data_IF_526203397797
#
_entry.id   IF_526203397797
#
_cell.length_a   1.000
_cell.length_b   1.000
_cell.length_c   1.000
_cell.angle_alpha   90.00
_cell.angle_beta   90.00
_cell.angle_gamma   90.00
#
_symmetry.space_group_name_H-M   'P 1'
#
loop_
_entity.id
_entity.type
_entity.pdbx_description
1 polymer ?
#
# COMPACT_ATOMS: atom_id res chain seq x y z
N UNK A 1 -18.13 -6.54 32.26
CA UNK A 1 -17.50 -6.73 31.83
C UNK A 1 -16.23 -5.98 30.83
N UNK A 2 -15.22 -5.60 30.78
CA UNK A 2 -14.21 -4.84 30.05
C UNK A 2 -13.62 -5.90 29.11
N UNK A 3 -13.67 -5.43 27.39
CA UNK A 3 -13.38 -6.44 26.65
C UNK A 3 -11.99 -5.96 26.80
N UNK A 4 -10.91 -6.24 27.50
CA UNK A 4 -9.48 -6.08 27.22
C UNK A 4 -8.63 -6.46 25.94
N UNK A 5 -9.09 -6.02 24.46
CA UNK A 5 -8.75 -6.20 23.13
C UNK A 5 -6.81 -5.80 23.44
N UNK A 6 -6.74 -6.74 24.11
CA UNK A 6 -4.50 -6.44 23.78
C UNK A 6 -4.09 -6.66 22.56
N UNK A 7 -4.15 -5.53 21.82
CA UNK A 7 -3.17 -6.09 20.83
C UNK A 7 -1.73 -6.52 21.10
N UNK A 8 -1.70 -7.04 21.38
CA UNK A 8 -0.38 -8.47 21.46
C UNK A 8 0.08 -8.36 20.12
N UNK A 9 0.70 -7.77 19.11
CA UNK A 9 1.59 -8.06 18.44
C UNK A 9 2.79 -8.20 18.68
N UNK A 10 2.99 -9.64 19.29
CA UNK A 10 4.20 -10.10 20.26
C UNK A 10 5.34 -9.34 19.31
N UNK A 11 6.10 -8.22 19.71
CA UNK A 11 7.41 -8.09 18.45
C UNK A 11 8.54 -8.72 19.59
N UNK A 12 8.45 -10.14 19.05
CA UNK A 12 9.87 -10.95 19.14
C UNK A 12 10.56 -9.90 18.39
N UNK A 13 11.86 -9.91 18.80
CA UNK A 13 13.08 -8.97 17.67
C UNK A 13 13.88 -10.49 17.30
N UNK A 14 12.97 -11.10 15.49
CA UNK A 14 13.30 -12.17 15.11
C UNK A 14 15.12 -11.86 15.09
N UNK A 15 15.83 -12.94 14.87
CA UNK A 15 17.47 -13.07 14.42
C UNK A 15 17.15 -12.22 13.10
N UNK A 16 17.97 -11.19 12.51
CA UNK A 16 17.95 -10.68 11.48
C UNK A 16 18.91 -11.98 10.49
N UNK A 17 18.02 -12.03 9.70
CA UNK A 17 17.99 -12.86 8.34
C UNK A 17 19.31 -12.94 7.74
N UNK A 18 19.63 -14.34 7.57
CA UNK A 18 21.65 -14.54 6.72
C UNK A 18 21.64 -13.35 5.73
N UNK A 19 23.19 -12.67 5.69
CA UNK A 19 23.74 -12.05 5.36
C UNK A 19 22.95 -11.95 3.68
N UNK A 20 22.54 -10.81 3.06
CA UNK A 20 21.77 -10.97 1.46
C UNK A 20 22.42 -10.47 0.52
N UNK A 21 22.51 -11.13 -0.83
CA UNK A 21 23.21 -10.57 -1.39
C UNK A 21 22.86 -9.40 -2.45
N UNK A 22 23.01 -8.81 -2.38
CA UNK A 22 23.09 -7.34 -2.56
C UNK A 22 21.76 -6.01 -1.83
N UNK A 23 22.22 -5.30 -2.39
CA UNK A 23 20.94 -3.87 -1.60
C UNK A 23 19.46 -4.12 -2.07
N UNK A 24 18.90 -3.51 -1.12
CA UNK A 24 17.60 -3.19 -1.48
C UNK A 24 17.26 -2.19 -2.62
N UNK A 25 17.95 -1.31 -2.76
CA UNK A 25 18.28 -0.70 -3.48
C UNK A 25 18.83 -0.91 -5.38
N UNK A 26 19.55 -2.31 -5.07
CA UNK A 26 19.88 -2.83 -6.48
C UNK A 26 18.73 -3.34 -6.92
N UNK A 27 17.83 -4.06 -6.03
CA UNK A 27 16.88 -4.77 -6.16
C UNK A 27 15.63 -4.31 -6.48
N UNK A 28 15.60 -3.01 -6.50
CA UNK A 28 14.37 -1.82 -7.05
C UNK A 28 14.72 -1.81 -8.15
N UNK A 29 15.86 -1.10 -8.79
CA UNK A 29 16.52 -0.63 -9.81
C UNK A 29 15.91 -2.04 -11.01
N UNK A 30 16.48 -3.39 -10.50
CA UNK A 30 15.63 -4.65 -11.28
C UNK A 30 14.16 -4.54 -11.91
N UNK A 31 13.79 -3.88 -10.94
CA UNK A 31 12.32 -4.50 -10.78
C UNK A 31 11.53 -2.95 -11.59
N UNK A 32 12.46 -2.20 -11.50
CA UNK A 32 11.82 -1.07 -12.13
C UNK A 32 12.11 -1.04 -13.29
N UNK A 33 12.87 -1.98 -13.82
CA UNK A 33 13.09 -1.80 -15.22
C UNK A 33 11.65 -2.67 -15.92
N UNK A 34 11.18 -3.46 -15.18
CA UNK A 34 9.87 -4.76 -15.50
C UNK A 34 8.44 -3.34 -15.35
N UNK A 35 8.92 -2.13 -14.71
CA UNK A 35 7.12 -1.55 -14.13
C UNK A 35 7.71 -0.47 -14.74
N UNK A 36 8.94 0.03 -15.78
CA UNK A 36 8.36 1.00 -17.03
C UNK A 36 7.43 1.19 -18.06
N UNK A 37 7.66 0.03 -18.72
CA UNK A 37 6.53 0.18 -19.54
C UNK A 37 5.01 0.27 -19.07
N UNK A 38 4.58 0.13 -17.72
CA UNK A 38 3.59 0.70 -17.38
C UNK A 38 3.25 1.87 -16.57
N UNK A 39 4.21 1.89 -16.27
CA UNK A 39 4.65 3.91 -16.06
C UNK A 39 4.53 4.33 -17.37
N UNK A 40 4.90 4.30 -18.25
CA UNK A 40 5.00 4.75 -19.55
C UNK A 40 3.57 5.21 -19.98
N UNK A 41 2.73 4.25 -20.46
CA UNK A 41 1.55 4.00 -20.31
C UNK A 41 0.55 4.66 -19.50
N UNK A 42 0.92 4.32 -18.13
CA UNK A 42 0.03 4.85 -16.82
C UNK A 42 0.09 6.67 -17.27
N UNK A 43 1.54 7.55 -17.61
CA UNK A 43 1.71 8.90 -18.06
C UNK A 43 1.23 9.15 -19.01
N UNK A 44 0.74 8.71 -20.44
CA UNK A 44 0.32 8.64 -21.16
C UNK A 44 -1.23 8.66 -21.28
N UNK A 45 -1.73 7.83 -20.43
CA UNK A 45 -3.34 7.97 -19.86
C UNK A 45 -3.24 9.32 -18.93
N UNK A 46 -2.31 9.56 -18.49
CA UNK A 46 -2.67 10.82 -17.49
C UNK A 46 -2.26 11.94 -18.44
N UNK A 47 -1.76 11.84 -19.53
CA UNK A 47 -1.85 13.03 -20.31
C UNK A 47 -3.36 13.75 -20.95
N UNK A 48 -4.15 12.37 -20.88
CA UNK A 48 -5.20 13.08 -21.72
C UNK A 48 -6.30 13.13 -20.28
N UNK A 49 -6.35 12.63 -19.23
CA UNK A 49 -7.05 12.57 -17.71
C UNK A 49 -6.55 13.66 -17.41
N UNK A 50 -6.10 13.22 -16.00
CA UNK A 50 -5.57 14.29 -15.08
C UNK A 50 -3.99 14.09 -15.18
N UNK A 51 -3.45 14.91 -15.52
CA UNK A 51 -2.12 15.22 -15.84
C UNK A 51 -1.37 15.22 -14.31
N UNK A 52 -1.74 15.78 -13.54
CA UNK A 52 -1.03 15.72 -12.05
C UNK A 52 -0.78 14.07 -11.08
N UNK A 53 -1.51 13.67 -12.01
CA UNK A 53 -1.76 11.85 -11.28
C UNK A 53 -0.29 11.07 -11.48
N UNK A 54 0.36 11.42 -12.71
CA UNK A 54 1.43 10.70 -13.17
C UNK A 54 2.40 12.52 -14.11
N UNK A 55 3.17 12.97 -13.30
CA UNK A 55 3.55 14.02 -14.23
C UNK A 55 4.50 13.57 -14.19
N UNK A 56 5.44 14.33 -15.72
CA UNK A 56 7.09 14.04 -16.40
C UNK A 56 7.75 13.76 -15.15
N UNK A 57 8.62 13.11 -15.80
CA UNK A 57 9.72 13.07 -15.34
C UNK A 57 10.94 14.62 -14.84
N UNK A 58 11.62 15.21 -13.80
CA UNK A 58 12.18 16.47 -13.26
C UNK A 58 11.21 17.43 -13.56
N UNK A 59 10.22 17.01 -13.22
CA UNK A 59 8.94 18.27 -12.72
C UNK A 59 9.27 18.34 -10.85
N UNK A 60 10.28 19.12 -10.55
CA UNK A 60 10.82 19.26 -9.36
C UNK A 60 9.54 20.50 -8.80
N UNK A 61 9.57 21.06 -7.78
CA UNK A 61 8.31 21.48 -7.17
C UNK A 61 8.66 23.02 -7.69
N UNK A 62 9.07 23.69 -8.99
CA UNK A 62 8.96 24.50 -9.45
C UNK A 62 8.79 24.43 -11.05
N UNK A 63 8.23 22.78 -11.38
CA UNK A 63 7.51 22.76 -12.81
C UNK A 63 6.23 23.28 -12.93
N UNK A 64 5.27 23.84 -14.27
CA UNK A 64 4.08 24.26 -14.29
C UNK A 64 3.49 22.68 -14.68
N UNK A 65 3.06 21.91 -14.12
CA UNK A 65 1.89 21.15 -14.69
C UNK A 65 1.34 21.99 -16.12
N UNK A 66 1.35 21.02 -17.28
CA UNK A 66 0.74 21.23 -18.65
C UNK A 66 -0.69 20.66 -18.17
N UNK A 67 -1.20 21.94 -18.56
CA UNK A 67 -3.23 22.16 -18.31
C UNK A 67 -3.59 21.54 -19.55
N UNK A 68 -4.31 20.33 -19.82
CA UNK A 68 -5.33 19.98 -20.91
C UNK A 68 -5.67 21.24 -21.44
N UNK A 69 -6.11 20.96 -23.15
CA UNK A 69 -7.05 22.10 -23.60
C UNK A 69 -8.64 21.75 -23.27
N UNK A 70 -8.57 20.67 -22.84
CA UNK A 70 -9.78 20.05 -23.09
C UNK A 70 -10.01 19.67 -21.77
N UNK A 71 -11.22 19.24 -20.72
CA UNK A 71 -11.70 18.58 -19.37
C UNK A 71 -12.39 17.24 -19.71
N UNK A 72 -12.59 16.81 -20.63
CA UNK A 72 -13.52 16.13 -20.71
C UNK A 72 -12.92 14.58 -20.55
N UNK A 73 -11.75 13.70 -20.48
CA UNK A 73 -10.88 13.14 -19.94
C UNK A 73 -10.73 13.70 -18.29
N UNK A 74 -10.92 14.60 -17.79
CA UNK A 74 -10.50 14.21 -16.72
C UNK A 74 -11.79 14.39 -15.60
N UNK A 75 -12.94 14.62 -16.25
CA UNK A 75 -14.54 14.81 -15.72
C UNK A 75 -15.05 13.53 -16.23
N UNK A 76 -14.80 12.84 -17.23
CA UNK A 76 -15.02 10.96 -17.11
C UNK A 76 -14.46 10.34 -16.63
N UNK A 77 -13.28 10.27 -15.47
CA UNK A 77 -12.67 9.51 -14.82
C UNK A 77 -13.02 10.11 -13.34
N UNK A 78 -13.24 11.48 -12.67
CA UNK A 78 -13.50 11.54 -11.69
C UNK A 78 -15.12 11.00 -11.46
N UNK A 79 -15.77 11.08 -12.46
CA UNK A 79 -17.56 10.35 -12.74
C UNK A 79 -17.23 8.73 -12.63
N UNK A 80 -16.17 8.08 -13.54
CA UNK A 80 -15.96 6.99 -12.91
C UNK A 80 -15.51 6.62 -11.34
N UNK A 81 -14.43 7.15 -11.49
CA UNK A 81 -13.99 6.55 -9.41
C UNK A 81 -14.63 6.88 -8.34
N UNK A 82 -15.52 8.20 -9.21
CA UNK A 82 -17.00 8.48 -8.14
C UNK A 82 -18.09 7.01 -8.20
N UNK A 83 -17.86 6.82 -8.83
CA UNK A 83 -19.43 5.67 -9.66
C UNK A 83 -19.09 3.92 -8.70
N UNK A 84 -17.54 3.96 -8.57
CA UNK A 84 -16.73 2.62 -8.12
C UNK A 84 -16.61 3.25 -7.05
N UNK A 85 -16.40 4.35 -5.85
CA UNK A 85 -16.36 4.69 -4.93
C UNK A 85 -18.08 4.37 -4.41
N UNK A 86 -19.06 4.87 -4.77
CA UNK A 86 -20.11 4.68 -4.27
C UNK A 86 -20.92 3.32 -4.91
N UNK A 87 -20.45 2.20 -5.69
CA UNK A 87 -20.65 1.08 -5.78
C UNK A 87 -19.92 0.07 -4.77
N UNK A 88 -19.01 0.37 -4.53
CA UNK A 88 -17.98 -0.28 -3.56
C UNK A 88 -17.87 0.10 -1.89
N UNK A 89 -17.66 1.00 -1.90
CA UNK A 89 -18.04 1.73 -0.37
C UNK A 89 -18.92 2.59 0.01
N UNK A 90 -20.41 2.03 -0.58
CA UNK A 90 -21.19 2.62 -0.49
C UNK A 90 -21.59 3.76 1.53
N UNK A 91 -22.35 5.03 1.03
CA UNK A 91 -21.96 5.52 2.49
C UNK A 91 -23.45 4.95 3.62
N UNK A 92 -23.15 4.98 4.49
CA UNK A 92 -24.04 4.45 5.66
C UNK A 92 -24.77 2.97 5.98
N UNK A 93 -23.75 2.22 4.81
CA UNK A 93 -24.27 0.93 4.35
C UNK A 93 -23.42 -0.11 4.92
N UNK A 94 -23.79 -1.46 5.30
CA UNK A 94 -22.06 -2.08 5.19
C UNK A 94 -21.92 -3.00 3.63
N UNK A 95 -20.50 -3.12 3.17
CA UNK A 95 -20.67 -3.07 2.19
C UNK A 95 -19.99 -4.74 2.15
N UNK A 96 -19.41 -5.06 3.02
CA UNK A 96 -19.03 -6.27 3.90
C UNK A 96 -20.42 -7.31 4.53
N UNK A 97 -20.21 -8.71 4.89
CA UNK A 97 -20.94 -9.35 5.90
C UNK A 97 -20.23 -10.18 6.44
N UNK A 98 -20.02 -10.52 7.44
CA UNK A 98 -19.49 -11.71 8.48
C UNK A 98 -20.47 -12.32 8.26
N UNK A 99 -19.66 -14.42 7.82
CA UNK A 99 -20.50 -15.18 7.54
C UNK A 99 -19.55 -16.34 8.39
N UNK A 100 -20.10 -17.34 9.85
CA UNK A 100 -19.11 -18.46 10.00
C UNK A 100 -20.07 -19.48 9.19
N UNK A 101 -18.31 -20.21 8.67
CA UNK A 101 -18.82 -21.26 7.90
C UNK A 101 -19.40 -22.41 8.64
N UNK A 102 -20.73 -22.78 8.43
CA UNK A 102 -20.97 -24.12 9.12
C UNK A 102 -20.42 -25.30 9.44
N UNK A 103 -19.55 -25.59 8.00
CA UNK A 103 -18.87 -26.81 8.21
C UNK A 103 -17.41 -26.69 9.06
N UNK A 104 -17.06 -25.31 9.31
CA UNK A 104 -15.94 -25.04 10.35
C UNK A 104 -16.27 -25.40 11.86
N UNK A 105 -17.39 -24.97 12.41
CA UNK A 105 -17.98 -25.05 13.30
C UNK A 105 -18.49 -26.22 14.13
N UNK A 106 -19.00 -27.56 13.43
CA UNK A 106 -20.31 -28.36 13.40
C UNK A 106 -21.47 -28.21 14.29
N UNK A 107 -21.93 -26.80 13.88
CA UNK A 107 -23.14 -26.18 14.56
C UNK A 107 -23.88 -26.81 13.87
N UNK A 108 -24.02 -27.78 13.06
CA UNK A 108 -25.50 -29.12 13.00
C UNK A 108 -25.98 -28.77 14.44
N UNK A 109 -25.14 -29.08 15.52
CA UNK A 109 -25.67 -29.70 17.19
C UNK A 109 -25.84 -28.79 17.89
N UNK A 110 -25.44 -27.26 17.89
CA UNK A 110 -25.46 -25.98 18.38
C UNK A 110 -27.06 -25.46 18.31
N UNK A 111 -27.97 -25.75 19.02
CA UNK A 111 -29.50 -24.83 19.19
C UNK A 111 -29.56 -23.91 18.44
N UNK A 112 -30.79 -23.41 18.34
CA UNK A 112 -30.92 -22.48 17.23
C UNK A 112 -30.74 -20.70 17.48
N UNK A 113 -30.60 -21.07 19.16
CA UNK A 113 -30.30 -20.15 20.35
C UNK A 113 -28.54 -19.55 20.20
N UNK A 114 -27.81 -20.53 20.17
CA UNK A 114 -26.25 -20.00 19.85
C UNK A 114 -25.90 -19.46 18.52
N UNK A 115 -26.57 -19.55 17.53
CA UNK A 115 -26.90 -19.27 16.21
C UNK A 115 -27.08 -17.80 15.90
N UNK A 116 -28.37 -17.25 17.05
CA UNK A 116 -28.42 -16.16 16.78
C UNK A 116 -27.72 -15.12 17.82
N UNK A 117 -27.20 -15.70 18.67
CA UNK A 117 -26.58 -14.99 19.47
C UNK A 117 -25.00 -14.81 18.97
N UNK A 118 -24.54 -15.66 17.84
CA UNK A 118 -23.34 -15.55 17.09
C UNK A 118 -23.58 -14.48 15.76
N UNK A 119 -24.67 -15.21 14.99
CA UNK A 119 -25.11 -13.59 14.34
C UNK A 119 -25.29 -12.10 15.23
N UNK A 120 -25.70 -12.29 16.08
CA UNK A 120 -25.95 -10.81 16.68
C UNK A 120 -24.17 -10.47 17.16
N UNK A 121 -22.97 -10.83 17.26
CA UNK A 121 -21.58 -11.09 17.70
C UNK A 121 -20.86 -10.13 16.20
N UNK A 122 -21.68 -11.14 15.33
CA UNK A 122 -20.80 -10.60 13.90
C UNK A 122 -20.97 -9.31 14.01
N UNK A 123 -22.64 -8.98 13.80
CA UNK A 123 -22.81 -7.79 13.18
C UNK A 123 -22.27 -6.69 13.89
N UNK A 124 -22.37 -6.78 15.08
CA UNK A 124 -21.30 -5.95 16.54
C UNK A 124 -19.83 -5.83 15.93
N UNK A 125 -19.51 -7.03 15.36
CA UNK A 125 -18.21 -6.34 14.97
C UNK A 125 -17.95 -5.99 13.13
N UNK A 126 -18.91 -6.34 12.43
CA UNK A 126 -19.34 -5.30 11.04
C UNK A 126 -19.53 -3.77 11.75
N UNK A 127 -20.42 -3.67 12.86
CA UNK A 127 -20.61 -2.44 13.01
C UNK A 127 -19.44 -1.54 13.30
N UNK A 128 -18.69 -2.46 14.16
CA UNK A 128 -17.16 -1.65 14.83
C UNK A 128 -16.35 -1.36 13.70
N UNK A 129 -15.84 -2.35 12.67
CA UNK A 129 -14.93 -2.48 11.66
C UNK A 129 -15.84 -1.25 10.91
N UNK A 130 -16.59 -1.00 10.14
CA UNK A 130 -17.36 0.21 9.81
C UNK A 130 -17.31 1.99 10.02
N UNK A 131 -17.19 1.71 11.48
CA UNK A 131 -16.78 2.54 12.47
C UNK A 131 -15.11 3.35 12.78
N UNK A 132 -14.28 2.40 12.60
CA UNK A 132 -13.14 2.22 12.15
C UNK A 132 -12.92 2.96 10.85
N UNK A 133 -13.50 2.03 9.60
CA UNK A 133 -13.03 2.28 8.32
C UNK A 133 -13.26 4.24 8.17
N UNK A 134 -14.61 4.42 9.04
CA UNK A 134 -15.04 6.04 9.05
C UNK A 134 -13.76 6.78 9.53
N UNK A 135 -12.75 6.62 10.77
CA UNK A 135 -12.50 7.22 11.54
C UNK A 135 -11.09 7.03 10.95
N UNK A 136 -10.88 6.42 10.06
CA UNK A 136 -9.73 6.35 9.46
C UNK A 136 -10.04 7.10 8.06
N UNK A 137 -11.36 7.56 7.77
CA UNK A 137 -11.01 8.30 6.74
C UNK A 137 -10.87 7.69 5.36
N UNK A 138 -11.24 6.16 5.56
CA UNK A 138 -10.76 5.47 4.12
C UNK A 138 -11.31 5.68 2.68
N UNK A 139 -12.35 6.07 2.74
CA UNK A 139 -13.46 6.90 1.74
C UNK A 139 -12.71 7.89 1.26
N UNK A 140 -11.73 8.68 1.40
CA UNK A 140 -10.90 9.71 0.71
C UNK A 140 -10.05 9.20 0.25
N UNK A 141 -9.31 7.91 0.67
CA UNK A 141 -8.21 7.09 0.53
C UNK A 141 -8.56 6.10 -1.17
N UNK A 142 -8.90 5.64 -0.48
CA UNK A 142 -9.92 5.05 -1.83
C UNK A 142 -10.69 5.46 -2.91
N UNK A 143 -11.02 6.63 -2.67
CA UNK A 143 -11.65 7.47 -3.77
C UNK A 143 -10.09 8.29 -4.42
N UNK A 144 -9.00 8.41 -3.91
CA UNK A 144 -7.28 8.41 -4.76
C UNK A 144 -7.01 7.20 -4.81
N UNK A 145 -7.02 6.19 -4.56
CA UNK A 145 -6.97 5.38 -5.00
C UNK A 145 -7.54 4.17 -5.88
N UNK A 146 -8.71 4.69 -6.62
CA UNK A 146 -9.77 4.11 -7.38
C UNK A 146 -9.46 5.50 -8.89
N UNK A 147 -8.69 6.76 -8.90
CA UNK A 147 -8.29 7.56 -9.69
C UNK A 147 -6.85 7.09 -10.60
N UNK A 148 -5.97 6.75 -9.32
CA UNK A 148 -4.50 5.87 -9.60
C UNK A 148 -5.12 4.73 -10.42
N UNK A 149 -5.73 3.89 -9.76
CA UNK A 149 -5.62 2.63 -10.29
C UNK A 149 -7.05 2.68 -11.91
N UNK A 150 -7.51 3.43 -12.43
CA UNK A 150 -8.07 3.75 -13.55
C UNK A 150 -7.24 4.39 -14.36
N UNK A 151 -6.37 5.33 -14.33
CA UNK A 151 -5.22 5.78 -14.89
C UNK A 151 -4.03 4.74 -15.32
N UNK A 152 -3.65 4.08 -14.03
CA UNK A 152 -2.45 3.22 -14.17
C UNK A 152 -2.78 1.95 -13.92
N UNK A 153 -3.73 1.23 -14.10
CA UNK A 153 -4.30 -0.01 -13.93
C UNK A 153 -3.66 -0.47 -12.65
N UNK A 154 -2.52 0.07 -11.91
CA UNK A 154 -2.39 -0.47 -10.22
C UNK A 154 -2.30 0.65 -9.62
N UNK A 155 -2.58 0.26 -8.14
CA UNK A 155 -2.15 0.64 -6.94
C UNK A 155 -1.59 0.23 -6.26
N UNK A 156 -0.70 0.79 -5.18
CA UNK A 156 -0.40 -0.33 -3.69
C UNK A 156 -0.86 0.47 -2.25
N UNK A 157 -2.05 -0.17 -2.18
CA UNK A 157 -2.23 0.43 -0.14
C UNK A 157 -1.71 -0.15 0.78
N UNK A 158 -1.23 0.64 1.73
CA UNK A 158 -0.62 0.34 2.97
C UNK A 158 -1.70 0.61 4.20
N UNK A 159 -2.10 -0.06 4.39
CA UNK A 159 -3.09 0.16 5.61
C UNK A 159 -2.63 -0.28 7.36
N UNK A 160 -2.58 1.16 7.67
CA UNK A 160 -1.53 1.58 9.26
C UNK A 160 -3.11 1.71 9.87
N UNK A 161 -3.02 1.53 11.73
CA UNK A 161 -3.30 2.10 12.16
C UNK A 161 -4.21 3.50 12.77
N UNK A 162 -3.57 4.41 11.62
CA UNK A 162 -3.77 5.87 11.56
C UNK A 162 -4.92 6.01 10.70
N UNK A 163 -4.87 5.39 9.26
CA UNK A 163 -5.61 5.25 8.02
C UNK A 163 -5.09 4.43 7.06
N UNK A 164 -5.71 4.35 5.79
CA UNK A 164 -5.26 4.05 4.55
C UNK A 164 -4.16 4.85 3.81
N UNK A 165 -3.16 4.44 3.87
CA UNK A 165 -1.70 5.03 2.61
C UNK A 165 -1.89 4.51 1.23
N UNK A 166 -2.11 5.42 0.05
CA UNK A 166 -1.93 5.07 -1.39
C UNK A 166 -0.78 5.60 -2.03
N UNK A 167 -0.59 4.69 -2.28
CA UNK A 167 1.11 4.83 -2.84
C UNK A 167 1.07 4.59 -4.31
N UNK A 168 1.43 5.33 -4.95
CA UNK A 168 1.71 5.47 -6.53
C UNK A 168 2.45 4.58 -7.35
N UNK A 169 2.07 4.02 -8.17
CA UNK A 169 2.69 3.47 -8.99
C UNK A 169 4.44 3.57 -9.12
N UNK A 170 4.84 5.12 -9.27
CA UNK A 170 6.24 5.37 -9.43
C UNK A 170 6.99 4.99 -7.99
N UNK A 171 6.34 4.76 -7.34
CA UNK A 171 7.37 4.69 -6.21
C UNK A 171 7.18 3.32 -5.45
N UNK A 172 6.57 2.43 -5.99
CA UNK A 172 6.91 0.73 -5.90
C UNK A 172 7.08 -0.20 -6.79
N UNK A 173 7.34 -1.00 -6.38
CA UNK A 173 7.88 -2.73 -7.73
C UNK A 173 7.33 -3.78 -6.91
N UNK A 174 6.70 -4.24 -7.31
CA UNK A 174 6.27 -5.71 -7.25
C UNK A 174 6.38 -6.87 -8.16
N UNK A 175 7.04 -8.15 -7.69
CA UNK A 175 6.91 -9.27 -8.25
C UNK A 175 5.98 -10.04 -7.71
N UNK A 176 5.43 -10.81 -8.71
CA UNK A 176 4.58 -11.78 -8.71
C UNK A 176 4.95 -13.06 -9.34
N UNK A 177 4.61 -14.09 -8.89
CA UNK A 177 4.37 -15.78 -9.65
C UNK A 177 3.81 -15.73 -10.71
N UNK A 178 3.52 -16.82 -11.48
CA UNK A 178 2.69 -16.84 -12.89
C UNK A 178 1.30 -17.19 -12.56
N UNK A 179 1.08 -17.65 -11.70
CA UNK A 179 -0.34 -17.68 -10.35
C UNK A 179 -1.08 -16.20 -10.66
N UNK A 180 -0.26 -15.12 -10.35
CA UNK A 180 -0.16 -13.89 -9.88
C UNK A 180 0.13 -13.57 -8.35
N UNK A 181 0.32 -14.15 -7.88
CA UNK A 181 0.75 -14.44 -6.01
C UNK A 181 1.81 -13.12 -6.38
N UNK A 182 1.89 -12.44 -4.90
CA UNK A 182 2.52 -11.48 -4.95
C UNK A 182 3.72 -12.35 -3.84
N UNK A 183 5.30 -11.98 -4.34
CA UNK A 183 6.32 -12.52 -3.68
C UNK A 183 6.90 -11.80 -3.34
N UNK A 184 7.14 -10.54 -3.76
CA UNK A 184 8.30 -9.48 -3.20
C UNK A 184 7.11 -7.77 -3.66
N UNK A 185 7.22 -6.63 -2.68
CA UNK A 185 7.07 -5.55 -2.93
C UNK A 185 8.32 -4.50 -2.17
N UNK A 186 8.80 -3.50 -2.98
CA UNK A 186 9.89 -2.71 -2.64
C UNK A 186 8.95 -1.41 -2.51
N UNK A 187 8.88 -0.65 -1.89
CA UNK A 187 8.67 0.80 -1.76
C UNK A 187 9.95 1.69 -1.99
N UNK A 188 9.72 2.42 -2.53
CA UNK A 188 11.22 3.81 -2.47
C UNK A 188 10.17 5.29 -1.84
N UNK A 189 10.69 6.27 -0.74
CA UNK A 189 10.50 6.83 -0.26
C UNK A 189 11.62 7.86 -0.29
N UNK A 190 11.25 9.09 -0.24
CA UNK A 190 12.32 9.79 0.03
C UNK A 190 11.94 11.06 1.32
N UNK A 191 12.88 10.88 2.01
CA UNK A 191 12.35 11.08 3.53
C UNK A 191 13.62 12.43 4.51
N UNK A 192 13.18 13.04 5.19
CA UNK A 192 14.13 14.17 5.44
C UNK A 192 15.07 13.55 6.62
N UNK A 193 16.46 13.24 6.49
CA UNK A 193 17.34 13.07 7.55
C UNK A 193 16.95 12.96 9.23
N UNK A 194 16.31 13.99 9.62
CA UNK A 194 15.47 14.24 10.77
C UNK A 194 14.58 13.06 11.07
N UNK A 195 13.73 12.55 10.18
CA UNK A 195 12.81 11.72 10.41
C UNK A 195 13.51 10.33 10.15
N UNK A 196 14.73 9.89 10.12
CA UNK A 196 15.56 8.88 10.82
C UNK A 196 15.97 8.17 12.54
N UNK A 197 16.24 7.46 12.61
CA UNK A 197 16.23 7.33 14.30
C UNK A 197 17.61 7.74 14.14
N UNK A 198 17.60 8.15 15.52
CA UNK A 198 19.08 8.81 16.09
C UNK A 198 20.12 8.12 15.54
N UNK A 199 21.66 8.68 15.31
CA UNK A 199 22.47 7.75 15.36
C UNK A 199 22.46 7.47 13.67
N UNK A 200 21.54 6.96 13.30
CA UNK A 200 21.61 6.08 11.25
C UNK A 200 21.91 6.74 10.51
N UNK A 201 22.12 8.55 10.82
CA UNK A 201 22.53 9.19 9.85
C UNK A 201 23.86 8.81 9.64
N UNK A 202 24.28 8.40 8.06
CA UNK A 202 25.39 8.20 7.68
C UNK A 202 26.79 9.09 7.43
N UNK A 203 27.51 8.89 7.99
CA UNK A 203 29.47 10.20 8.31
C UNK A 203 28.96 10.75 7.18
N UNK A 204 28.88 10.19 5.66
CA UNK A 204 28.80 10.62 3.95
C UNK A 204 27.80 11.78 4.00
N UNK A 205 26.95 12.30 4.47
CA UNK A 205 25.55 13.42 4.23
C UNK A 205 26.99 14.95 4.94
N UNK A 206 28.17 15.03 5.43
CA UNK A 206 28.78 16.00 5.70
C UNK A 206 29.84 16.48 4.99
N UNK A 207 30.24 15.88 3.42
CA UNK A 207 30.85 16.04 2.94
C UNK A 207 30.21 16.80 1.42
N UNK A 208 29.34 16.64 1.36
CA UNK A 208 28.95 17.77 0.09
C UNK A 208 28.57 19.29 0.40
N UNK A 209 29.58 19.89 0.53
CA UNK A 209 29.29 20.99 0.50
C UNK A 209 29.06 22.24 -0.36
N UNK A 210 28.87 21.25 -1.65
CA UNK A 210 28.38 22.16 -2.76
C UNK A 210 27.21 22.83 -3.20
N UNK A 211 27.22 24.28 -2.54
CA UNK A 211 26.40 25.26 -2.73
C UNK A 211 24.69 25.00 -2.77
N UNK A 212 23.96 25.91 -2.10
CA UNK A 212 22.38 25.60 -2.48
C UNK A 212 21.68 25.01 -1.48
N UNK A 213 20.17 25.88 -1.22
CA UNK A 213 19.39 25.22 0.34
C UNK A 213 18.74 24.54 -0.49
N UNK A 214 19.11 23.14 -1.10
CA UNK A 214 18.57 22.00 -1.55
C UNK A 214 18.00 20.84 -0.35
N UNK A 215 17.03 21.03 -0.14
CA UNK A 215 16.21 20.04 1.14
C UNK A 215 17.36 18.67 0.51
N UNK A 216 18.42 17.73 1.09
CA UNK A 216 18.83 16.79 1.58
C UNK A 216 17.58 15.67 1.35
N UNK A 217 17.53 15.02 0.72
CA UNK A 217 16.04 14.21 1.05
C UNK A 217 17.10 12.81 1.01
N UNK A 218 17.07 11.48 1.82
CA UNK A 218 17.50 10.13 2.34
C UNK A 218 16.46 9.32 1.15
N UNK A 219 16.83 8.45 0.34
CA UNK A 219 16.10 7.61 -0.07
C UNK A 219 15.92 5.94 1.15
N UNK A 220 14.86 5.87 1.49
CA UNK A 220 14.17 4.61 2.32
C UNK A 220 13.68 4.16 1.09
N UNK A 221 14.38 2.19 1.11
CA UNK A 221 13.51 1.40 0.97
C UNK A 221 12.82 0.12 1.54
N UNK A 222 11.26 0.25 1.60
CA UNK A 222 10.84 -0.86 2.35
C UNK A 222 10.35 -1.76 1.83
N UNK A 223 11.14 -2.98 1.86
CA UNK A 223 11.10 -4.48 1.07
C UNK A 223 10.36 -5.52 2.28
N UNK A 224 9.10 -5.69 1.57
CA UNK A 224 8.22 -6.69 1.69
C UNK A 224 8.41 -7.51 1.00
N UNK A 225 8.20 -9.01 1.75
CA UNK A 225 8.72 -10.74 1.41
C UNK A 225 7.77 -11.24 1.94
N UNK A 226 7.02 -12.52 0.90
CA UNK A 226 5.76 -13.00 1.49
C UNK A 226 6.30 -14.16 1.01
N UNK A 227 6.68 -15.43 1.74
CA UNK A 227 6.94 -16.55 2.04
C UNK A 227 6.14 -17.63 3.01
N UNK A 228 5.36 -18.67 2.53
CA UNK A 228 4.81 -19.43 3.38
C UNK A 228 4.17 -18.90 4.02
N UNK A 229 2.54 -18.25 4.15
CA UNK A 229 1.73 -17.66 4.58
C UNK A 229 2.50 -16.98 5.22
N UNK A 230 3.66 -15.99 5.12
CA UNK A 230 4.55 -15.18 6.30
C UNK A 230 4.54 -13.93 5.43
N UNK A 231 4.05 -12.94 6.33
CA UNK A 231 4.70 -11.44 4.88
C UNK A 231 5.58 -11.02 6.49
N UNK A 232 6.94 -10.41 5.68
CA UNK A 232 7.61 -9.65 6.45
C UNK A 232 8.18 -8.56 5.59
N UNK A 233 8.34 -7.60 6.41
CA UNK A 233 8.99 -6.32 5.90
C UNK A 233 9.84 -6.02 6.85
N UNK A 234 10.78 -4.84 5.94
CA UNK A 234 12.27 -4.29 6.98
C UNK A 234 11.93 -2.62 6.00
N UNK A 235 13.06 -2.01 6.63
CA UNK A 235 13.13 -0.71 5.69
C UNK A 235 14.85 -0.77 5.58
N UNK A 236 15.61 0.15 4.65
CA UNK A 236 16.70 -0.61 3.87
C UNK A 236 17.01 2.10 3.56
N UNK A 237 18.07 1.96 4.31
CA UNK A 237 18.62 3.20 3.50
C UNK A 237 20.36 3.30 3.04
N UNK A 238 20.36 3.60 2.47
CA UNK A 238 22.03 3.87 1.55
C UNK A 238 22.68 2.31 1.64
N UNK A 239 22.00 1.16 2.14
CA UNK A 239 22.67 -0.18 2.00
C UNK A 239 22.82 -0.82 3.44
N UNK A 240 21.98 -0.15 4.48
CA UNK A 240 22.07 -0.49 6.08
C UNK A 240 20.94 -0.33 6.23
N UNK A 241 20.52 -1.60 7.16
CA UNK A 241 19.05 -1.71 7.73
C UNK A 241 18.48 -0.57 8.75
N UNK A 242 17.23 -0.14 8.50
CA UNK A 242 17.07 0.31 9.42
C UNK A 242 17.00 -0.16 11.22
N UNK A 243 17.44 -0.04 12.01
CA UNK A 243 16.82 0.20 13.19
C UNK A 243 15.09 -0.44 13.26
N UNK A 244 14.77 -1.35 14.11
CA UNK A 244 13.47 -1.45 14.77
C UNK A 244 12.37 -1.19 13.74
N UNK A 245 12.95 -1.39 12.29
CA UNK A 245 11.44 -1.19 10.97
C UNK A 245 11.07 -2.72 10.65
N UNK A 246 11.96 -4.13 11.45
CA UNK A 246 11.08 -5.05 10.82
C UNK A 246 9.93 -5.38 11.44
N UNK A 247 8.80 -6.00 10.21
CA UNK A 247 7.75 -6.34 11.34
C UNK A 247 7.61 -7.56 10.22
N UNK A 248 6.52 -8.35 11.28
CA UNK A 248 5.93 -9.79 10.13
C UNK A 248 4.55 -9.79 10.74
N UNK A 249 3.51 -10.35 9.93
CA UNK A 249 2.33 -10.93 10.32
C UNK A 249 1.82 -12.01 9.19
N UNK A 250 1.15 -12.70 9.65
CA UNK A 250 0.49 -13.83 8.33
C UNK A 250 -0.17 -13.62 7.11
N UNK A 251 0.17 -13.89 5.78
CA UNK A 251 0.28 -13.46 4.79
C UNK A 251 -1.10 -12.94 4.68
N UNK A 252 -2.44 -13.88 4.98
CA UNK A 252 -3.54 -13.36 5.05
C UNK A 252 -3.77 -11.97 5.43
N UNK A 253 -3.27 -11.52 6.42
CA UNK A 253 -3.50 -10.22 7.35
C UNK A 253 -2.50 -8.91 6.98
N UNK A 254 -1.24 -9.67 5.50
CA UNK A 254 -0.69 -8.61 5.52
C UNK A 254 -1.52 -6.90 5.06
N UNK A 255 -0.64 -5.95 5.88
CA UNK A 255 -0.81 -4.65 5.34
C UNK A 255 -0.60 -3.68 4.44
N UNK A 256 -0.21 -4.72 3.41
CA UNK A 256 0.34 -4.40 1.96
C UNK A 256 -0.69 -4.53 0.98
N UNK A 257 -1.46 -4.13 0.59
CA UNK A 257 -2.50 -4.52 -0.77
C UNK A 257 -2.04 -4.22 -1.96
N UNK A 258 -1.15 -4.85 -3.01
CA UNK A 258 -1.44 -4.19 -4.21
C UNK A 258 -2.64 -4.80 -5.23
N UNK A 259 -3.24 -3.52 -5.49
CA UNK A 259 -4.30 -4.01 -6.75
C UNK A 259 -3.89 -3.76 -8.28
N UNK A 260 -4.94 -4.59 -8.96
CA UNK A 260 -4.64 -4.46 -10.03
C UNK A 260 -6.45 -4.29 -10.72
N UNK A 261 -6.00 -3.40 -11.44
CA UNK A 261 -7.69 -3.42 -12.25
C UNK A 261 -7.91 -4.39 -13.41
N UNK A 262 -6.55 -4.69 -14.29
CA UNK A 262 -7.14 -5.73 -14.54
C UNK A 262 -6.22 -6.57 -14.95
N UNK A 263 -5.85 -8.55 -15.30
CA UNK A 263 -5.10 -9.22 -15.36
C UNK A 263 -4.54 -9.50 -16.69
N UNK A 264 -3.83 -9.71 -17.17
CA UNK A 264 -3.27 -9.99 -18.46
C UNK A 264 -2.60 -11.09 -18.24
N UNK A 265 -2.48 -12.30 -18.79
CA UNK A 265 -1.38 -13.45 -18.50
C UNK A 265 -0.25 -13.14 -19.13
N UNK A 266 0.77 -13.45 -18.64
CA UNK A 266 2.40 -13.11 -18.49
C UNK A 266 3.16 -11.99 -18.06
N UNK A 267 2.33 -10.83 -17.60
CA UNK A 267 2.36 -9.65 -17.19
C UNK A 267 2.30 -9.49 -15.51
N UNK A 268 3.89 -9.12 -15.21
CA UNK A 268 3.64 -9.34 -13.49
C UNK A 268 3.01 -7.73 -12.92
N UNK A 269 2.78 -6.92 -13.65
CA UNK A 269 2.16 -5.53 -13.47
C UNK A 269 0.60 -5.73 -13.75
#
# INVERSE_FOLDING_TARGET
MELNITTNVDQQPGKAPKKREGTVASRYEQLKTNRNPFEDRARDCAKVTIHSLFPDDGHGDQGRLKTPYQSVGARGLLHLSNKLGLSLFPPNTPFFKLEIDSLALQVEEAGPEIKTELDTALVKVEQAVMSMLETMSARASMHEAFKQLLVSGNVLLYINPEGIRVIHLQNYCVQRDPMGCVKEIIVEEEVYPDALPDGFLPDRLEDDKTTGPVKKTVKVYTCVKFDKDVCTWYQEAKGEEIPNTYGMCPENCSPWIPLRFNRIEDEEY
#
